data_IF_508277731898
#
_entry.id   IF_508277731898
#
_cell.length_a   1.000
_cell.length_b   1.000
_cell.length_c   1.000
_cell.angle_alpha   90.00
_cell.angle_beta   90.00
_cell.angle_gamma   90.00
#
_symmetry.space_group_name_H-M   'P 1'
#
loop_
_entity.id
_entity.type
_entity.pdbx_description
1 polymer ?
#
# COMPACT_ATOMS: atom_id res chain seq x y z
N UNK A 1 5.07 17.89 27.32
CA UNK A 1 5.22 18.22 25.76
C UNK A 1 5.99 18.67 25.46
N UNK A 2 6.63 19.89 26.10
CA UNK A 2 8.06 20.96 25.66
C UNK A 2 9.22 19.58 25.62
N UNK A 3 9.64 18.62 26.11
CA UNK A 3 10.41 17.80 26.76
C UNK A 3 10.61 16.91 25.32
N UNK A 4 9.37 16.37 24.93
CA UNK A 4 9.63 15.73 23.88
C UNK A 4 10.22 16.27 22.24
N UNK A 5 9.54 17.78 22.52
CA UNK A 5 9.77 18.41 21.13
C UNK A 5 11.22 18.72 21.19
N UNK A 6 12.01 18.52 22.76
CA UNK A 6 13.29 19.06 22.70
C UNK A 6 14.64 17.63 22.33
N UNK A 7 13.69 16.69 22.32
CA UNK A 7 14.33 15.31 21.90
C UNK A 7 14.04 15.63 20.41
N UNK A 8 13.53 16.33 19.81
CA UNK A 8 13.74 16.27 18.07
C UNK A 8 12.25 15.70 17.68
N UNK A 9 11.03 15.43 17.98
CA UNK A 9 10.23 14.42 18.04
C UNK A 9 9.45 15.41 17.10
N UNK A 10 9.46 14.71 16.34
CA UNK A 10 8.18 16.25 14.92
C UNK A 10 6.60 16.25 15.45
N UNK A 11 5.94 17.26 15.00
CA UNK A 11 4.61 17.13 15.32
C UNK A 11 3.83 16.31 15.22
N UNK A 12 4.00 15.44 13.95
CA UNK A 12 3.02 13.96 13.64
C UNK A 12 3.57 13.13 14.68
N UNK A 13 4.43 12.20 15.06
CA UNK A 13 5.05 11.82 15.92
C UNK A 13 4.24 12.01 17.01
N UNK A 14 4.53 13.10 17.93
CA UNK A 14 3.86 13.95 18.56
C UNK A 14 2.68 13.49 19.05
N UNK A 15 1.65 14.42 18.40
CA UNK A 15 0.46 14.13 18.29
C UNK A 15 -0.32 12.29 18.36
N UNK A 16 0.57 11.58 17.09
CA UNK A 16 0.22 9.84 17.34
C UNK A 16 0.53 9.31 18.61
N UNK A 17 1.82 9.83 19.60
CA UNK A 17 2.24 9.47 21.33
C UNK A 17 0.75 9.85 22.10
N UNK A 18 0.55 11.52 21.35
CA UNK A 18 -0.77 11.33 22.23
C UNK A 18 -2.17 11.15 22.87
N UNK A 19 -1.84 10.92 21.12
CA UNK A 19 -3.50 9.87 20.98
C UNK A 19 -3.49 8.94 21.72
N UNK A 20 -2.11 7.99 21.21
CA UNK A 20 -2.08 6.35 22.12
C UNK A 20 -2.33 6.23 23.81
N UNK A 21 -1.55 7.85 24.20
CA UNK A 21 -1.74 7.91 25.57
C UNK A 21 -2.77 8.47 26.70
N UNK A 22 -3.97 9.25 25.75
CA UNK A 22 -5.24 9.60 25.67
C UNK A 22 -5.96 8.05 25.71
N UNK A 23 -5.96 7.24 24.60
CA UNK A 23 -6.96 6.31 24.51
C UNK A 23 -6.65 5.15 25.68
N UNK A 24 -5.47 5.61 26.15
CA UNK A 24 -4.92 4.42 27.67
C UNK A 24 -6.09 5.27 28.71
N UNK A 25 -5.62 6.39 28.79
CA UNK A 25 -6.03 7.32 30.45
C UNK A 25 -7.60 7.18 29.76
N UNK A 26 -8.03 7.31 28.60
CA UNK A 26 -9.67 6.82 28.55
C UNK A 26 -10.45 5.54 28.70
N UNK A 27 -9.39 4.66 28.74
CA UNK A 27 -9.73 3.02 28.87
C UNK A 27 -9.82 3.06 30.61
N UNK A 28 -8.50 3.89 31.21
CA UNK A 28 -8.79 3.47 32.51
C UNK A 28 -9.77 4.12 33.45
N UNK A 29 -10.48 5.39 32.84
CA UNK A 29 -11.13 6.07 33.62
C UNK A 29 -12.55 5.47 33.38
N UNK A 30 -13.18 4.74 31.60
CA UNK A 30 -13.85 3.90 31.69
C UNK A 30 -14.06 3.01 32.33
N UNK A 31 -13.39 2.24 32.98
CA UNK A 31 -12.86 0.99 33.65
C UNK A 31 -12.74 1.03 35.16
N UNK A 32 -13.05 2.49 35.63
CA UNK A 32 -13.36 3.04 36.80
C UNK A 32 -12.04 2.70 37.34
N UNK A 33 -10.81 2.86 37.21
CA UNK A 33 -9.53 2.59 37.54
C UNK A 33 -8.97 4.07 38.17
N UNK A 34 -9.20 5.03 37.33
CA UNK A 34 -9.19 6.59 37.62
C UNK A 34 -10.44 7.36 37.88
N UNK A 35 -10.71 8.68 38.51
CA UNK A 35 -11.51 9.24 38.95
C UNK A 35 -11.74 10.20 37.95
N UNK A 36 -10.54 10.74 37.56
CA UNK A 36 -10.31 12.31 36.31
C UNK A 36 -9.14 11.62 35.37
N UNK A 37 -9.79 12.07 34.18
CA UNK A 37 -8.29 11.92 32.55
C UNK A 37 -7.36 12.92 32.83
N UNK A 38 -6.14 12.59 33.08
CA UNK A 38 -5.02 13.25 33.22
C UNK A 38 -4.53 14.21 32.08
N UNK A 39 -4.97 13.50 30.60
CA UNK A 39 -4.75 14.07 29.57
C UNK A 39 -5.72 14.94 28.80
N UNK A 40 -6.82 15.11 29.62
CA UNK A 40 -8.20 15.95 29.21
C UNK A 40 -7.33 17.44 28.81
N UNK A 41 -6.87 18.01 29.63
CA UNK A 41 -5.98 19.58 29.08
C UNK A 41 -5.01 19.25 28.33
N UNK A 42 -4.39 18.37 27.93
CA UNK A 42 -3.34 18.15 26.83
C UNK A 42 -3.60 18.33 25.80
N UNK A 43 -3.21 19.96 24.88
CA UNK A 43 -3.57 19.97 23.81
C UNK A 43 -2.68 19.16 22.78
N UNK A 44 -3.07 18.66 21.56
CA UNK A 44 -2.71 18.31 20.60
C UNK A 44 -1.39 19.22 19.19
N UNK A 45 -0.49 18.79 19.19
CA UNK A 45 0.56 19.58 18.66
C UNK A 45 -0.29 20.25 17.12
N UNK A 46 -0.20 21.33 16.68
CA UNK A 46 -0.94 21.79 15.29
C UNK A 46 -0.27 20.89 14.22
N UNK A 47 -0.96 20.14 13.69
CA UNK A 47 -0.04 19.59 12.38
C UNK A 47 -0.82 20.76 11.20
N UNK A 48 0.00 20.78 10.22
CA UNK A 48 -0.24 21.35 9.20
C UNK A 48 -1.16 20.39 7.97
N UNK A 49 -1.95 20.76 7.56
CA UNK A 49 -2.50 19.94 6.23
C UNK A 49 -1.66 19.59 5.06
N UNK A 50 -1.18 18.58 5.19
CA UNK A 50 -0.44 18.34 4.06
C UNK A 50 -0.94 17.36 2.88
N UNK A 51 -1.66 18.12 1.55
CA UNK A 51 -2.72 17.54 0.96
C UNK A 51 -1.40 16.10 0.11
N UNK A 52 -2.33 15.19 0.24
CA UNK A 52 -1.22 13.83 -0.34
C UNK A 52 -1.46 14.08 -1.91
N UNK A 53 0.17 13.73 -2.18
CA UNK A 53 0.11 13.65 -3.58
C UNK A 53 0.20 13.06 -4.35
N UNK A 54 -0.77 13.00 -5.57
CA UNK A 54 -1.13 12.23 -6.46
C UNK A 54 -0.72 11.97 -7.65
N UNK A 55 -0.25 10.96 -7.93
CA UNK A 55 0.56 10.51 -9.37
C UNK A 55 -0.78 10.86 -11.02
N UNK A 56 -0.09 11.60 -11.50
CA UNK A 56 -1.37 11.61 -13.06
C UNK A 56 -1.06 10.07 -13.94
N UNK A 57 -1.66 9.94 -14.26
CA UNK A 57 -1.41 8.72 -15.08
C UNK A 57 -0.40 8.63 -16.23
N UNK A 58 -0.11 9.86 -17.11
CA UNK A 58 1.77 9.92 -17.54
C UNK A 58 2.71 9.71 -16.26
N UNK A 59 2.76 9.93 -15.27
CA UNK A 59 3.83 10.15 -14.84
C UNK A 59 3.64 8.41 -13.77
N UNK A 60 2.55 7.91 -13.83
CA UNK A 60 2.30 6.13 -14.15
C UNK A 60 2.76 5.46 -14.92
N UNK A 61 2.32 5.86 -16.26
CA UNK A 61 2.91 5.12 -17.28
C UNK A 61 4.12 5.24 -17.70
N UNK A 62 4.81 6.51 -17.73
CA UNK A 62 6.24 6.57 -17.51
C UNK A 62 6.81 5.82 -16.45
N UNK A 63 6.64 5.65 -15.45
CA UNK A 63 7.43 4.73 -14.36
C UNK A 63 7.28 3.44 -15.03
N UNK A 64 5.99 2.77 -14.98
CA UNK A 64 6.12 1.57 -15.75
C UNK A 64 6.89 1.29 -17.32
N UNK A 65 6.98 2.37 -17.97
CA UNK A 65 8.03 2.21 -19.17
C UNK A 65 9.73 2.33 -18.68
N UNK A 66 9.82 3.13 -17.99
CA UNK A 66 11.00 2.68 -17.36
C UNK A 66 11.43 1.48 -16.18
N UNK A 67 10.53 0.41 -16.09
CA UNK A 67 11.21 -0.86 -16.06
C UNK A 67 11.98 -1.38 -16.87
N UNK A 68 13.07 -1.48 -16.95
CA UNK A 68 13.93 -2.80 -17.48
C UNK A 68 13.54 -4.17 -17.35
N UNK A 69 12.58 -4.72 -18.59
CA UNK A 69 12.15 -5.76 -18.92
C UNK A 69 13.40 -6.54 -19.38
N UNK A 70 14.61 -6.51 -19.23
CA UNK A 70 15.86 -7.20 -19.63
C UNK A 70 16.08 -7.83 -18.43
N UNK A 71 15.57 -6.89 -17.36
CA UNK A 71 16.20 -7.99 -15.88
C UNK A 71 15.55 -8.78 -15.44
N UNK A 72 15.79 -10.14 -14.54
CA UNK A 72 15.09 -10.56 -13.87
C UNK A 72 13.65 -10.28 -13.50
N UNK A 73 14.04 -9.36 -12.91
CA UNK A 73 12.70 -8.72 -12.18
C UNK A 73 11.78 -7.95 -12.80
N UNK A 74 12.12 -7.56 -13.72
CA UNK A 74 11.54 -6.11 -14.44
C UNK A 74 10.08 -6.87 -14.62
N UNK A 75 9.71 -8.21 -14.98
CA UNK A 75 8.51 -8.56 -15.54
C UNK A 75 7.33 -8.58 -14.61
N UNK A 76 7.86 -8.70 -13.11
CA UNK A 76 7.17 -8.97 -11.98
C UNK A 76 7.41 -7.31 -11.13
N UNK A 77 8.03 -6.93 -11.46
CA UNK A 77 8.05 -5.47 -11.35
C UNK A 77 6.96 -4.56 -12.01
N UNK A 78 6.33 -4.70 -13.13
CA UNK A 78 5.66 -4.29 -13.86
C UNK A 78 4.24 -4.85 -13.92
N UNK A 79 4.27 -6.14 -13.20
CA UNK A 79 3.01 -6.64 -12.81
C UNK A 79 2.31 -5.93 -11.09
N UNK A 80 3.68 -5.86 -10.35
CA UNK A 80 3.09 -4.97 -9.30
C UNK A 80 3.15 -3.74 -9.23
N UNK A 81 3.25 -2.86 -10.25
CA UNK A 81 3.18 -1.85 -10.39
C UNK A 81 1.24 -1.52 -11.15
N UNK A 82 1.28 -2.74 -11.98
CA UNK A 82 -0.25 -2.51 -12.70
C UNK A 82 -0.67 -2.74 -11.17
N UNK A 83 -1.13 -3.97 -10.70
CA UNK A 83 -1.53 -4.28 -9.45
C UNK A 83 -2.12 -3.22 -8.90
N UNK A 84 -0.72 -2.44 -8.09
CA UNK A 84 -1.01 -1.11 -7.38
C UNK A 84 -1.86 -0.23 -7.40
N UNK A 85 -1.85 0.23 -9.17
CA UNK A 85 -2.43 1.01 -9.59
C UNK A 85 -3.40 0.64 -9.71
N UNK A 86 -3.77 -0.26 -10.99
CA UNK A 86 -5.43 -0.56 -11.13
C UNK A 86 -6.45 -1.23 -10.39
N UNK A 87 -6.29 -1.95 -9.26
CA UNK A 87 -6.55 -2.31 -8.24
C UNK A 87 -7.00 -1.69 -7.08
N UNK A 88 -5.78 -0.78 -7.09
CA UNK A 88 -6.03 0.19 -5.89
C UNK A 88 -4.98 -0.55 -4.33
N UNK A 89 -4.58 -1.93 -4.78
CA UNK A 89 -4.01 -2.67 -3.31
C UNK A 89 -3.11 -1.65 -2.23
N UNK A 90 -3.10 -2.10 -1.29
CA UNK A 90 -2.33 -1.64 0.23
C UNK A 90 -0.94 -2.87 -0.25
N UNK A 91 -0.25 -2.37 -0.21
CA UNK A 91 1.00 -2.60 -0.15
C UNK A 91 1.24 -4.49 0.13
N UNK A 92 0.75 -4.33 1.40
CA UNK A 92 0.38 -5.58 2.34
C UNK A 92 -0.27 -6.36 2.16
N UNK A 93 -1.13 -6.56 1.35
CA UNK A 93 -2.42 -6.84 0.35
C UNK A 93 -1.93 -7.66 -0.68
N UNK A 94 -1.06 -6.67 -1.12
CA UNK A 94 -0.26 -7.41 -2.82
C UNK A 94 0.99 -8.31 -2.42
N UNK A 95 1.63 -7.88 -1.42
CA UNK A 95 2.53 -9.15 -0.80
C UNK A 95 2.45 -10.26 -0.68
N UNK A 96 0.69 -10.23 -0.11
CA UNK A 96 0.29 -11.61 0.72
C UNK A 96 -0.89 -12.15 -0.62
N UNK A 97 -0.83 -11.23 -1.72
CA UNK A 97 -1.68 -11.83 -2.37
C UNK A 97 -1.26 -13.68 -3.35
N UNK A 98 -2.46 -14.57 -3.34
CA UNK A 98 -2.15 -15.42 -3.40
C UNK A 98 -2.44 -16.15 -4.64
N UNK A 99 -1.96 -16.84 -5.50
CA UNK A 99 -2.51 -17.50 -6.80
C UNK A 99 -3.88 -18.69 -6.83
N UNK A 100 -4.58 -18.86 -5.62
CA UNK A 100 -5.54 -19.60 -5.45
C UNK A 100 -6.63 -17.77 -5.07
N UNK A 101 -6.33 -16.73 -4.56
CA UNK A 101 -7.63 -16.24 -4.54
C UNK A 101 -7.38 -15.36 -6.06
N UNK A 102 -6.77 -15.37 -7.15
CA UNK A 102 -6.92 -14.77 -8.26
C UNK A 102 -8.24 -15.60 -8.75
N UNK A 103 -9.20 -14.86 -10.26
CA UNK A 103 -10.63 -15.22 -10.88
C UNK A 103 -10.57 -14.21 -11.61
N UNK A 104 -9.14 -14.79 -12.55
CA UNK A 104 -8.62 -13.86 -13.35
C UNK A 104 -9.98 -13.71 -15.11
N UNK A 105 -10.27 -15.14 -14.83
CA UNK A 105 -11.28 -15.37 -16.14
C UNK A 105 -12.49 -14.16 -16.12
N UNK A 106 -12.95 -14.58 -14.57
CA UNK A 106 -14.25 -13.42 -13.82
C UNK A 106 -13.91 -12.14 -13.56
N UNK A 107 -12.99 -11.50 -13.79
CA UNK A 107 -12.14 -10.39 -14.17
C UNK A 107 -11.77 -9.83 -12.39
N UNK A 108 -11.86 -10.68 -11.64
CA UNK A 108 -12.04 -9.98 -9.93
C UNK A 108 -10.19 -10.86 -9.53
N UNK A 109 -9.90 -10.39 -8.49
CA UNK A 109 -9.16 -10.87 -6.98
C UNK A 109 -9.94 -10.84 -6.18
N UNK A 110 -9.57 -12.09 -5.14
CA UNK A 110 -9.94 -11.92 -3.69
C UNK A 110 -8.87 -11.59 -2.72
N UNK A 111 -9.10 -10.11 -2.15
CA UNK A 111 -8.00 -9.26 -1.35
C UNK A 111 -8.31 -9.61 0.19
N UNK A 112 -7.12 -10.25 1.07
CA UNK A 112 -7.65 -10.09 2.27
C UNK A 112 -7.34 -8.96 3.37
N UNK A 113 -8.11 -7.97 3.94
CA UNK A 113 -7.91 -6.94 4.49
C UNK A 113 -7.10 -7.06 5.79
N UNK A 114 -7.12 -5.77 6.75
CA UNK A 114 -7.07 -5.67 8.66
C UNK A 114 -8.00 -6.97 8.65
N UNK A 115 -7.67 -7.42 9.98
CA UNK A 115 -8.62 -7.89 10.93
C UNK A 115 -8.95 -9.42 10.04
N UNK A 116 -8.63 -10.03 8.93
CA UNK A 116 -9.10 -10.74 8.34
C UNK A 116 -9.85 -10.64 7.33
N UNK A 117 -10.63 -9.42 7.30
CA UNK A 117 -12.14 -9.05 6.43
C UNK A 117 -11.83 -9.10 4.76
N UNK A 118 -12.43 -10.20 3.87
CA UNK A 118 -11.92 -10.37 2.52
C UNK A 118 -12.88 -9.59 1.61
N UNK A 119 -12.36 -8.70 0.66
CA UNK A 119 -13.38 -8.42 -0.44
C UNK A 119 -12.99 -8.85 -1.80
N UNK A 120 -13.48 -8.25 -2.40
CA UNK A 120 -13.14 -8.76 -4.52
C UNK A 120 -13.31 -7.99 -4.66
N UNK A 121 -11.99 -7.12 -5.60
CA UNK A 121 -11.30 -6.07 -6.26
C UNK A 121 -11.25 -6.36 -7.85
N UNK A 122 -12.04 -5.32 -8.53
CA UNK A 122 -12.14 -6.12 -10.13
C UNK A 122 -10.51 -5.74 -10.27
N UNK A 123 -10.09 -6.47 -11.56
CA UNK A 123 -9.04 -6.46 -11.73
C UNK A 123 -9.10 -6.04 -13.68
N UNK A 124 -8.03 -4.96 -14.25
CA UNK A 124 -7.87 -4.23 -15.19
C UNK A 124 -7.06 -5.25 -16.32
N UNK A 125 -7.78 -5.73 -17.41
CA UNK A 125 -7.64 -6.56 -18.40
C UNK A 125 -5.24 -6.19 -18.94
N UNK A 126 -5.38 -5.06 -18.22
CA UNK A 126 -3.96 -4.70 -18.18
C UNK A 126 -3.07 -5.60 -17.32
N UNK A 127 -4.25 -5.41 -16.08
CA UNK A 127 -3.24 -6.24 -15.13
C UNK A 127 -3.42 -7.46 -15.38
N UNK A 128 -4.51 -8.07 -15.93
CA UNK A 128 -4.05 -9.17 -15.65
C UNK A 128 -3.11 -9.89 -17.08
N UNK A 129 -2.69 -9.10 -17.90
CA UNK A 129 -1.75 -9.76 -18.96
C UNK A 129 -0.54 -9.43 -18.41
N UNK A 130 -0.27 -8.48 -17.63
CA UNK A 130 1.00 -8.16 -16.72
C UNK A 130 1.40 -9.35 -15.88
N UNK A 131 0.13 -10.12 -15.10
CA UNK A 131 -0.01 -11.26 -14.17
C UNK A 131 0.72 -12.39 -15.05
N UNK A 132 0.03 -12.51 -16.27
CA UNK A 132 0.20 -13.70 -17.03
C UNK A 132 1.87 -13.90 -17.98
N UNK A 133 2.41 -12.82 -17.70
CA UNK A 133 3.59 -12.57 -18.32
C UNK A 133 4.60 -12.74 -17.25
N UNK A 134 4.02 -12.38 -16.35
CA UNK A 134 4.99 -13.03 -14.47
C UNK A 134 4.97 -14.14 -14.41
N UNK A 135 3.90 -14.39 -14.72
CA UNK A 135 3.74 -16.08 -14.06
C UNK A 135 4.66 -17.23 -15.20
N UNK A 136 5.08 -16.75 -16.40
CA UNK A 136 5.72 -17.66 -17.76
C UNK A 136 7.64 -17.21 -16.74
N UNK A 137 7.69 -15.71 -16.08
CA UNK A 137 8.81 -15.99 -15.52
C UNK A 137 9.03 -16.38 -14.02
N UNK A 138 7.87 -16.62 -13.51
CA UNK A 138 7.73 -17.00 -11.48
C UNK A 138 7.84 -18.48 -12.02
N UNK A 139 7.35 -19.01 -12.86
CA UNK A 139 7.56 -20.83 -13.11
C UNK A 139 9.20 -21.13 -13.30
N UNK A 140 9.76 -20.44 -13.47
CA UNK A 140 11.46 -20.48 -13.65
C UNK A 140 11.98 -20.30 -12.37
N UNK A 141 11.25 -20.26 -11.56
CA UNK A 141 12.28 -19.57 -10.42
C UNK A 141 12.27 -21.07 -9.20
N UNK A 142 13.54 -21.21 -8.50
CA UNK A 142 13.31 -22.37 -6.79
C UNK A 142 12.60 -21.49 -6.16
N UNK A 143 11.29 -22.10 -5.92
CA UNK A 143 9.90 -21.48 -4.99
C UNK A 143 10.75 -22.33 -3.94
N UNK A 144 11.09 -21.69 -2.73
CA UNK A 144 10.82 -22.30 -1.43
C UNK A 144 9.65 -22.98 -0.70
N UNK A 145 9.89 -24.10 0.21
CA UNK A 145 8.77 -25.07 0.71
C UNK A 145 8.02 -23.75 1.26
N UNK A 146 6.54 -24.55 1.40
CA UNK A 146 5.59 -22.92 1.94
C UNK A 146 5.23 -21.90 0.91
N UNK A 147 5.96 -21.28 -0.30
CA UNK A 147 5.54 -20.25 -0.87
C UNK A 147 5.24 -20.31 -2.32
N UNK A 148 4.49 -21.41 -2.36
CA UNK A 148 4.66 -21.60 -3.83
C UNK A 148 2.88 -21.23 -4.22
N UNK A 149 1.93 -20.62 -3.30
CA UNK A 149 0.61 -19.78 -3.87
C UNK A 149 0.60 -18.52 -3.68
N UNK A 150 1.88 -17.83 -3.37
CA UNK A 150 2.06 -16.47 -3.39
C UNK A 150 2.26 -16.04 -4.54
N UNK A 151 1.74 -14.72 -5.10
CA UNK A 151 1.78 -14.69 -6.43
C UNK A 151 3.08 -14.16 -6.83
N UNK A 152 3.44 -12.64 -6.06
CA UNK A 152 4.81 -12.04 -6.01
C UNK A 152 5.64 -12.98 -5.46
N UNK A 153 7.15 -13.37 -5.84
CA UNK A 153 8.15 -13.81 -4.93
C UNK A 153 9.58 -13.21 -5.45
N UNK A 154 10.50 -13.14 -4.45
CA UNK A 154 11.63 -12.66 -4.32
C UNK A 154 12.63 -13.58 -5.47
N UNK A 155 13.16 -13.27 -6.10
CA UNK A 155 14.04 -14.23 -7.76
C UNK A 155 14.69 -14.73 -6.83
N UNK A 156 15.60 -14.06 -5.91
CA UNK A 156 16.65 -14.47 -5.11
C UNK A 156 16.34 -15.69 -4.06
N UNK A 157 15.36 -15.51 -3.16
CA UNK A 157 14.96 -16.26 -1.75
C UNK A 157 14.04 -17.28 -2.44
N UNK A 158 13.55 -17.42 -3.38
CA UNK A 158 11.63 -17.97 -3.86
C UNK A 158 11.14 -17.93 -2.76
N UNK A 159 10.80 -16.98 -1.86
CA UNK A 159 9.98 -16.41 -1.08
C UNK A 159 9.25 -15.42 -1.37
N UNK A 160 8.01 -14.91 -0.57
CA UNK A 160 7.41 -13.89 -0.32
C UNK A 160 8.01 -12.52 -0.32
N UNK A 161 7.55 -11.28 -1.68
CA UNK A 161 7.87 -9.82 -1.38
C UNK A 161 8.18 -9.89 -0.36
N UNK A 162 8.60 -8.64 0.61
CA UNK A 162 8.35 -7.88 1.81
C UNK A 162 8.10 -6.45 0.90
N UNK A 163 7.32 -6.31 2.21
CA UNK A 163 6.66 -4.63 1.70
C UNK A 163 7.96 -3.70 1.68
N UNK A 164 9.26 -3.98 2.32
CA UNK A 164 10.14 -3.03 2.52
C UNK A 164 10.63 -3.00 1.05
N UNK A 165 10.79 -4.13 0.68
CA UNK A 165 11.31 -4.43 -1.30
C UNK A 165 10.73 -3.09 -2.05
N UNK A 166 9.41 -3.76 -1.74
CA UNK A 166 8.49 -2.63 -2.81
C UNK A 166 8.56 -1.12 -2.43
N UNK A 167 8.99 -1.04 -1.13
CA UNK A 167 8.73 0.47 -0.97
C UNK A 167 10.56 1.28 -1.68
N UNK A 168 11.08 0.60 -1.39
CA UNK A 168 12.41 1.29 -1.51
C UNK A 168 12.45 0.83 -3.12
N UNK A 169 12.09 0.23 -3.49
CA UNK A 169 12.14 0.09 -5.28
C UNK A 169 11.15 0.75 -6.04
N UNK A 170 10.01 0.93 -6.18
CA UNK A 170 9.10 2.06 -6.00
C UNK A 170 10.01 3.48 -5.97
N UNK A 171 10.63 3.83 -5.02
CA UNK A 171 10.95 5.05 -4.85
C UNK A 171 11.87 5.29 -5.53
N UNK A 172 13.17 4.21 -5.43
CA UNK A 172 14.21 4.18 -7.09
C UNK A 172 13.29 4.33 -8.41
N UNK A 173 12.39 3.65 -8.83
CA UNK A 173 12.07 4.04 -10.10
C UNK A 173 10.97 5.36 -10.23
N UNK A 174 10.72 5.90 -9.31
CA UNK A 174 10.07 6.84 -9.34
C UNK A 174 10.90 8.05 -9.20
N UNK A 175 12.43 7.93 -8.96
CA UNK A 175 13.85 9.48 -8.84
C UNK A 175 13.89 8.71 -10.50
N UNK A 176 14.45 7.71 -10.85
CA UNK A 176 14.81 7.00 -12.44
C UNK A 176 13.50 7.90 -13.34
N UNK A 177 12.36 7.47 -13.66
CA UNK A 177 11.18 8.33 -14.24
C UNK A 177 11.28 10.00 -13.64
N UNK A 178 12.17 10.21 -12.92
CA UNK A 178 12.61 12.41 -13.24
C UNK A 178 11.52 12.37 -12.24
N UNK A 179 10.54 11.93 -11.13
CA UNK A 179 9.05 12.15 -10.33
C UNK A 179 9.57 12.95 -9.82
N UNK A 180 9.21 14.21 -9.27
CA UNK A 180 10.09 15.37 -7.58
C UNK A 180 9.05 14.83 -6.70
N UNK A 181 7.98 13.67 -6.85
CA UNK A 181 6.96 13.59 -5.70
C UNK A 181 7.80 12.41 -4.85
N UNK A 182 7.15 12.98 -3.56
CA UNK A 182 7.30 11.64 -2.64
C UNK A 182 6.40 10.49 -2.60
N UNK A 183 6.63 9.48 -3.42
CA UNK A 183 6.59 8.33 -3.99
C UNK A 183 6.07 7.45 -2.73
N UNK A 184 5.40 6.91 -2.93
CA UNK A 184 5.52 5.25 -2.39
C UNK A 184 4.42 4.50 -2.54
N UNK A 185 4.18 3.32 -1.94
CA UNK A 185 3.24 2.29 -2.87
C UNK A 185 1.67 3.05 -2.47
N UNK A 186 1.26 3.90 -1.02
CA UNK A 186 0.48 4.32 -0.97
C UNK A 186 -0.23 5.20 -1.77
N UNK A 187 1.11 6.02 -2.66
CA UNK A 187 0.79 7.26 -3.18
C UNK A 187 -0.17 6.70 -4.75
N UNK A 188 0.38 5.51 -5.07
CA UNK A 188 -0.82 4.48 -6.07
C UNK A 188 -2.15 4.37 -5.53
N UNK A 189 -2.39 3.40 -4.63
CA UNK A 189 -3.82 3.76 -3.96
C UNK A 189 -4.33 4.71 -3.95
N UNK A 190 -3.97 5.94 -3.66
CA UNK A 190 -4.47 6.92 -3.70
C UNK A 190 -4.63 8.06 -5.13
N UNK A 191 -3.86 7.61 -5.94
CA UNK A 191 -3.97 7.86 -7.00
C UNK A 191 -5.48 7.07 -7.95
N UNK A 192 -4.95 5.85 -7.55
CA UNK A 192 -6.38 5.40 -7.97
C UNK A 192 -7.64 5.63 -7.56
N UNK A 193 -7.54 5.81 -6.44
CA UNK A 193 -9.00 6.57 -5.92
C UNK A 193 -9.42 7.78 -6.41
N UNK A 194 -8.23 8.71 -6.83
CA UNK A 194 -8.54 10.09 -7.19
C UNK A 194 -9.15 9.75 -8.60
N UNK A 195 -8.61 9.01 -9.27
CA UNK A 195 -8.77 9.23 -10.64
C UNK A 195 -9.95 8.30 -11.19
N UNK A 196 -10.36 7.24 -10.15
CA UNK A 196 -11.72 6.74 -10.26
C UNK A 196 -13.07 7.69 -9.73
N UNK A 197 -12.81 9.06 -8.86
CA UNK A 197 -13.33 9.99 -8.32
C UNK A 197 -13.83 10.50 -9.88
N UNK A 198 -12.53 11.53 -10.47
CA UNK A 198 -12.89 11.82 -11.68
C UNK A 198 -13.27 11.34 -12.90
N UNK A 199 -12.88 9.70 -13.04
CA UNK A 199 -13.82 8.93 -13.89
C UNK A 199 -15.24 8.83 -13.98
N UNK A 200 -16.21 9.34 -12.71
CA UNK A 200 -17.29 9.80 -12.21
C UNK A 200 -17.61 8.25 -11.47
N UNK A 201 -16.91 7.49 -11.09
CA UNK A 201 -17.10 6.52 -10.06
C UNK A 201 -17.60 7.11 -8.71
N UNK A 202 -19.02 6.14 -8.49
CA UNK A 202 -19.48 5.97 -7.07
C UNK A 202 -18.66 6.38 -5.73
N UNK A 203 -18.63 7.35 -5.13
CA UNK A 203 -18.09 7.60 -3.82
C UNK A 203 -18.28 6.11 -2.69
N UNK A 204 -19.45 5.77 -2.86
CA UNK A 204 -19.52 4.67 -1.53
C UNK A 204 -18.67 3.12 -2.58
N UNK A 205 -18.56 3.03 -4.00
CA UNK A 205 -18.05 1.81 -4.55
C UNK A 205 -16.24 2.29 -4.07
N UNK A 206 -15.56 3.25 -4.34
CA UNK A 206 -14.36 3.85 -4.01
C UNK A 206 -14.43 3.72 -2.31
N UNK A 207 -14.90 3.75 -1.37
CA UNK A 207 -15.34 3.39 -0.18
C UNK A 207 -15.10 1.97 -0.04
N UNK A 208 -16.16 0.93 -0.71
CA UNK A 208 -16.19 -0.57 0.03
C UNK A 208 -14.06 -0.98 -1.13
N UNK A 209 -13.86 -0.42 -2.21
CA UNK A 209 -12.26 -0.95 -2.20
C UNK A 209 -11.46 -0.25 -1.14
N UNK A 210 -11.92 1.00 -0.87
CA UNK A 210 -10.41 1.68 0.33
C UNK A 210 -10.71 0.99 1.80
N UNK A 211 -12.34 0.20 2.50
CA UNK A 211 -11.64 -0.16 3.38
C UNK A 211 -10.99 -1.57 3.29
#
# INVERSE_FOLDING_TARGET
>A
MAELADVGIGPRSMARILSGIRSFYRFLYVEKEIVQDPTELLESPKIGRHLPEVLTVAEIDAMIAGIDLSQPEGQRNRAILEMLYSCGLRVSELCGLRISDLFLEEGFIRVKGKGGKERLVPISGRAVRELENWFLCRNLIHIKPGNEDFVFLSLRRGASLSRITIFYWVKELAVAAGIQKKISPHTFRHSFATHLLEGGANLRAIQALSL
#
